data_IF_943988778864
#
_entry.id   IF_943988778864
#
_cell.length_a   1.000
_cell.length_b   1.000
_cell.length_c   1.000
_cell.angle_alpha   90.00
_cell.angle_beta   90.00
_cell.angle_gamma   90.00
#
_symmetry.space_group_name_H-M   'P 1'
#
loop_
_entity.id
_entity.type
_entity.pdbx_description
1 polymer ?
#
# COMPACT_ATOMS: atom_id res chain seq x y z
N UNK A 1 76.79 -46.64 48.99
CA UNK A 1 76.89 -46.32 47.55
C UNK A 1 75.50 -46.20 47.16
N UNK A 2 75.02 -44.65 47.04
CA UNK A 2 73.84 -44.15 46.67
C UNK A 2 73.81 -43.38 45.63
N UNK A 3 73.20 -43.63 44.89
CA UNK A 3 73.65 -42.72 43.29
C UNK A 3 72.44 -41.58 43.40
N UNK A 4 73.37 -40.50 42.50
CA UNK A 4 72.96 -39.52 42.49
C UNK A 4 72.03 -39.14 40.88
N UNK A 5 70.91 -38.80 41.76
CA UNK A 5 70.16 -38.34 40.55
C UNK A 5 70.14 -36.66 39.85
N UNK A 6 70.26 -36.72 38.46
CA UNK A 6 70.60 -35.72 38.19
C UNK A 6 69.10 -34.92 37.94
N UNK A 7 68.96 -33.72 37.69
CA UNK A 7 67.87 -33.26 37.67
C UNK A 7 68.01 -32.20 36.02
N UNK A 8 67.39 -32.47 35.39
CA UNK A 8 67.08 -31.64 34.02
C UNK A 8 66.19 -30.56 34.31
N UNK A 9 66.59 -29.51 33.85
CA UNK A 9 65.31 -28.49 33.73
C UNK A 9 64.56 -28.44 32.71
N UNK A 10 63.34 -28.09 32.88
CA UNK A 10 62.27 -28.44 30.90
C UNK A 10 62.46 -26.83 30.80
N UNK A 11 62.30 -26.13 29.74
CA UNK A 11 62.55 -24.98 29.50
C UNK A 11 60.94 -25.44 28.46
N UNK A 12 59.82 -24.40 29.73
CA UNK A 12 58.47 -24.50 28.81
C UNK A 12 58.33 -23.29 27.68
N UNK A 13 58.52 -23.45 26.28
CA UNK A 13 58.29 -22.36 25.20
C UNK A 13 57.04 -22.03 25.47
N UNK A 14 56.98 -20.71 26.06
CA UNK A 14 55.67 -20.22 25.49
C UNK A 14 55.07 -19.60 24.24
N UNK A 15 54.70 -20.11 23.74
CA UNK A 15 54.09 -19.82 21.91
C UNK A 15 52.63 -18.69 22.12
N UNK A 16 53.21 -17.87 22.12
CA UNK A 16 52.08 -17.01 21.78
C UNK A 16 51.22 -16.75 20.87
N UNK A 17 49.93 -17.77 20.57
CA UNK A 17 49.41 -17.21 19.44
C UNK A 17 48.65 -15.95 19.55
N UNK A 18 49.26 -15.01 18.11
CA UNK A 18 48.11 -13.43 18.38
C UNK A 18 47.48 -14.50 17.17
N UNK A 19 45.77 -14.32 17.86
CA UNK A 19 44.75 -14.23 17.45
C UNK A 19 44.30 -13.24 16.45
N UNK A 20 44.82 -13.38 14.90
CA UNK A 20 44.63 -12.22 13.91
C UNK A 20 42.50 -11.91 14.20
N UNK A 21 42.22 -10.82 14.71
CA UNK A 21 41.21 -10.14 15.33
C UNK A 21 40.35 -10.48 13.34
N UNK A 22 39.09 -10.76 12.74
CA UNK A 22 38.90 -10.50 11.88
C UNK A 22 38.51 -8.78 11.26
N UNK A 23 39.43 -8.71 10.43
CA UNK A 23 39.27 -7.58 9.75
C UNK A 23 37.11 -7.37 9.35
N UNK A 24 36.74 -7.00 9.78
CA UNK A 24 35.28 -6.49 9.59
C UNK A 24 35.36 -5.52 8.44
N UNK A 25 35.38 -5.87 7.08
CA UNK A 25 35.24 -5.53 5.92
C UNK A 25 34.33 -3.92 6.12
N UNK A 26 34.29 -2.91 6.33
CA UNK A 26 33.69 -2.00 6.35
C UNK A 26 32.76 -1.91 5.03
N UNK A 27 31.39 -2.17 5.57
CA UNK A 27 30.57 -2.42 4.05
C UNK A 27 30.50 -1.00 4.08
N UNK A 28 30.13 -1.04 2.17
CA UNK A 28 30.14 0.16 1.65
C UNK A 28 28.32 0.90 2.36
N UNK A 29 28.69 2.13 2.92
CA UNK A 29 27.35 2.89 3.22
C UNK A 29 26.43 2.40 2.43
N UNK A 30 25.28 2.29 3.22
CA UNK A 30 23.98 1.73 2.27
C UNK A 30 23.11 3.03 1.94
N UNK A 31 23.21 2.99 0.25
CA UNK A 31 22.24 4.51 -0.19
C UNK A 31 21.16 4.55 0.70
N UNK A 32 20.66 5.98 0.89
CA UNK A 32 19.59 6.39 1.63
C UNK A 32 18.35 6.11 -0.24
N UNK A 33 16.93 5.88 0.14
CA UNK A 33 15.89 5.37 -0.65
C UNK A 33 15.92 7.37 -1.75
N UNK A 34 16.32 8.02 -1.60
CA UNK A 34 16.73 9.03 -2.63
C UNK A 34 17.92 8.92 -3.55
N UNK A 35 18.51 8.14 -2.89
CA UNK A 35 19.56 8.07 -3.91
C UNK A 35 19.77 6.28 -4.92
N UNK A 36 19.00 5.82 -4.27
CA UNK A 36 18.26 4.29 -5.11
C UNK A 36 17.41 4.86 -5.86
N UNK A 37 16.30 6.06 -6.17
CA UNK A 37 15.39 6.68 -7.09
C UNK A 37 16.54 6.70 -8.04
N UNK A 38 17.27 8.04 -7.69
CA UNK A 38 17.86 8.46 -8.75
C UNK A 38 18.76 7.71 -9.12
N UNK A 39 19.00 6.35 -8.82
CA UNK A 39 19.74 5.56 -9.40
C UNK A 39 18.82 4.19 -10.88
N UNK A 40 17.38 5.13 -10.60
CA UNK A 40 16.52 3.95 -11.26
C UNK A 40 16.46 3.93 -12.51
N UNK A 41 16.94 2.55 -12.86
CA UNK A 41 16.08 2.39 -14.32
C UNK A 41 14.45 2.34 -15.32
N UNK A 42 14.37 2.81 -16.47
CA UNK A 42 12.95 2.81 -17.09
C UNK A 42 12.15 1.40 -16.48
N UNK A 43 12.94 0.38 -16.74
CA UNK A 43 12.36 -0.65 -16.53
C UNK A 43 11.99 -1.17 -15.09
N UNK A 44 12.46 -0.64 -14.05
CA UNK A 44 12.15 -0.31 -12.47
C UNK A 44 10.98 0.61 -12.36
N UNK A 45 10.21 0.91 -13.34
CA UNK A 45 8.84 1.74 -13.53
C UNK A 45 7.76 1.07 -13.94
N UNK A 46 6.15 1.23 -13.88
CA UNK A 46 5.42 1.29 -14.91
C UNK A 46 4.29 2.34 -15.06
N UNK A 47 3.60 2.21 -15.65
CA UNK A 47 2.73 3.05 -15.96
C UNK A 47 1.44 2.42 -15.33
N UNK A 48 0.40 3.46 -14.87
CA UNK A 48 -0.76 2.35 -14.42
C UNK A 48 -1.83 2.50 -15.85
N UNK A 49 -2.60 1.25 -16.12
CA UNK A 49 -3.59 1.11 -16.95
C UNK A 49 -4.40 2.19 -16.90
N UNK A 50 -4.76 3.20 -18.27
CA UNK A 50 -5.64 4.21 -18.00
C UNK A 50 -6.80 3.91 -17.90
N UNK A 51 -7.76 2.30 -18.12
CA UNK A 51 -8.46 1.44 -18.14
C UNK A 51 -9.08 0.92 -16.66
N UNK A 52 -7.53 1.34 -15.60
CA UNK A 52 -7.97 1.10 -14.69
C UNK A 52 -7.15 2.07 -13.84
N UNK A 53 -7.61 3.29 -14.13
CA UNK A 53 -7.19 4.40 -13.52
C UNK A 53 -8.47 5.46 -12.96
N UNK A 54 -8.74 5.68 -11.89
CA UNK A 54 -10.23 6.48 -11.79
C UNK A 54 -8.82 8.31 -11.39
N UNK A 55 -9.79 9.15 -11.67
CA UNK A 55 -9.36 10.25 -11.62
C UNK A 55 -10.40 11.08 -10.55
N UNK A 56 -10.15 10.98 -9.82
CA UNK A 56 -11.46 12.06 -8.00
C UNK A 56 -10.91 13.49 -8.11
N UNK A 57 -11.90 14.13 -8.86
CA UNK A 57 -11.44 15.64 -9.43
C UNK A 57 -12.39 16.67 -8.05
N UNK A 58 -11.15 17.01 -7.31
CA UNK A 58 -11.75 18.00 -5.67
C UNK A 58 -11.67 19.41 -6.42
N UNK A 59 -11.87 20.25 -5.48
CA UNK A 59 -11.90 21.88 -5.72
C UNK A 59 -10.02 21.94 -5.66
N UNK A 60 -9.64 21.13 -4.47
CA UNK A 60 -8.21 21.51 -4.29
C UNK A 60 -7.13 20.83 -5.07
N UNK A 61 -7.59 19.71 -6.05
CA UNK A 61 -6.49 19.10 -6.97
C UNK A 61 -7.22 17.89 -7.43
N UNK A 62 -6.38 16.96 -7.94
CA UNK A 62 -6.78 15.48 -8.69
C UNK A 62 -6.23 14.04 -7.59
N UNK A 63 -6.99 13.60 -7.48
CA UNK A 63 -6.53 11.96 -6.73
C UNK A 63 -6.74 11.56 -7.52
N UNK A 64 -5.06 10.44 -7.59
CA UNK A 64 -5.23 9.65 -8.18
C UNK A 64 -5.77 7.78 -7.96
N UNK A 65 -6.50 7.18 -8.12
CA UNK A 65 -6.85 5.93 -7.66
C UNK A 65 -6.43 4.51 -9.11
N UNK A 66 -5.32 3.71 -8.94
CA UNK A 66 -5.37 2.34 -9.58
C UNK A 66 -5.94 1.50 -8.49
N UNK A 67 -6.97 0.90 -9.70
CA UNK A 67 -8.11 0.06 -9.20
C UNK A 67 -7.53 -1.32 -9.50
N UNK A 68 -7.41 -2.65 -8.50
CA UNK A 68 -7.24 -3.80 -8.37
C UNK A 68 -7.79 -5.01 -8.76
N UNK A 69 -7.93 -4.85 -10.01
CA UNK A 69 -8.98 -6.14 -11.36
C UNK A 69 -8.37 -7.60 -10.59
N UNK A 70 -7.23 -7.90 -10.22
CA UNK A 70 -6.82 -8.95 -9.89
C UNK A 70 -7.67 -9.68 -8.84
N UNK A 71 -7.78 -8.44 -7.28
CA UNK A 71 -8.36 -8.93 -6.00
C UNK A 71 -9.91 -8.94 -6.48
N UNK A 72 -10.36 -8.23 -7.36
CA UNK A 72 -11.76 -7.62 -6.80
C UNK A 72 -12.51 -7.27 -8.03
N UNK A 73 -12.09 -8.14 -9.38
CA UNK A 73 -12.86 -8.25 -10.71
C UNK A 73 -14.24 -7.48 -10.85
N UNK A 74 -15.52 -7.68 -10.04
CA UNK A 74 -16.55 -7.63 -10.03
C UNK A 74 -16.72 -6.17 -9.92
N UNK A 75 -16.34 -5.89 -8.61
CA UNK A 75 -16.49 -4.38 -8.06
C UNK A 75 -15.24 -3.45 -9.16
N UNK A 76 -14.38 -3.62 -9.18
CA UNK A 76 -13.43 -2.91 -10.48
C UNK A 76 -14.19 -2.87 -12.08
N UNK A 77 -15.19 -4.07 -12.29
CA UNK A 77 -15.51 -3.78 -13.52
C UNK A 77 -16.76 -3.22 -12.94
N UNK A 78 -17.54 -3.17 -12.05
CA UNK A 78 -18.68 -1.89 -11.12
C UNK A 78 -18.42 -0.78 -11.71
N UNK A 79 -17.15 -0.62 -10.50
CA UNK A 79 -16.46 1.58 -10.65
C UNK A 79 -16.50 1.90 -12.10
N UNK A 80 -15.73 0.58 -12.86
CA UNK A 80 -15.69 1.26 -14.45
C UNK A 80 -16.85 1.92 -14.74
N UNK A 81 -18.05 1.05 -14.64
CA UNK A 81 -19.61 1.74 -15.08
C UNK A 81 -20.15 2.68 -14.40
N UNK A 82 -20.00 2.72 -13.02
CA UNK A 82 -20.36 4.40 -12.06
C UNK A 82 -19.49 5.26 -13.06
N UNK A 83 -18.27 5.06 -13.30
CA UNK A 83 -17.25 6.05 -13.89
C UNK A 83 -18.05 6.53 -14.98
N UNK A 84 -18.08 5.56 -15.98
CA UNK A 84 -18.57 6.45 -17.26
C UNK A 84 -20.28 7.05 -17.16
N UNK A 85 -20.88 6.62 -16.05
CA UNK A 85 -21.90 6.89 -15.89
C UNK A 85 -22.38 8.08 -14.96
N UNK A 86 -20.63 9.08 -14.72
CA UNK A 86 -20.66 9.97 -13.90
C UNK A 86 -21.73 9.82 -12.44
N UNK A 87 -21.43 8.25 -11.59
CA UNK A 87 -22.30 8.60 -10.60
C UNK A 87 -21.93 9.51 -9.52
N UNK A 88 -20.56 9.71 -9.05
CA UNK A 88 -20.34 10.51 -8.31
C UNK A 88 -19.91 11.95 -8.30
N UNK A 89 -20.46 12.59 -9.82
CA UNK A 89 -20.06 13.89 -10.25
C UNK A 89 -21.68 14.73 -9.17
N UNK A 90 -21.35 15.17 -8.46
CA UNK A 90 -21.54 16.21 -7.52
C UNK A 90 -22.24 15.61 -6.16
N UNK A 91 -21.47 14.34 -6.07
CA UNK A 91 -21.47 13.91 -4.61
C UNK A 91 -20.09 14.13 -3.77
N UNK A 92 -20.04 14.14 -2.47
CA UNK A 92 -19.26 14.50 -1.87
C UNK A 92 -18.75 13.13 -0.72
N UNK A 93 -17.57 13.51 -0.24
CA UNK A 93 -16.84 13.02 0.77
C UNK A 93 -17.73 13.80 2.10
N UNK A 94 -18.40 12.83 2.92
CA UNK A 94 -19.38 12.94 3.69
C UNK A 94 -19.00 12.67 5.25
N UNK A 95 -17.68 12.11 5.29
CA UNK A 95 -16.93 10.88 6.16
C UNK A 95 -15.75 11.72 6.53
N UNK A 96 -15.19 11.94 7.37
CA UNK A 96 -13.60 11.57 7.83
C UNK A 96 -13.65 11.44 9.36
N UNK A 97 -12.95 10.58 9.76
CA UNK A 97 -12.29 9.36 10.51
C UNK A 97 -10.93 9.40 11.28
N UNK A 98 -10.77 10.05 12.62
CA UNK A 98 -9.80 10.25 12.61
C UNK A 98 -8.87 9.31 12.57
N UNK A 99 -7.57 9.11 12.52
CA UNK A 99 -6.54 7.71 12.05
C UNK A 99 -7.25 6.48 11.49
N UNK A 100 -8.42 7.18 10.58
CA UNK A 100 -9.06 5.53 10.04
C UNK A 100 -8.72 5.88 8.37
N UNK A 101 -9.90 6.49 7.89
CA UNK A 101 -10.28 6.70 6.47
C UNK A 101 -11.19 8.21 6.08
N UNK A 102 -10.96 8.36 5.10
CA UNK A 102 -11.98 9.21 4.65
C UNK A 102 -13.15 8.85 3.69
N UNK A 103 -14.09 8.93 3.69
CA UNK A 103 -14.90 8.11 2.68
C UNK A 103 -15.98 9.31 1.75
N UNK A 104 -16.26 8.69 0.79
CA UNK A 104 -17.27 9.33 -0.36
C UNK A 104 -18.37 8.62 -1.02
N UNK A 105 -19.11 9.65 -1.01
CA UNK A 105 -20.69 8.34 -2.33
C UNK A 105 -21.91 9.06 -1.64
N UNK A 106 -22.71 8.02 -1.88
CA UNK A 106 -23.74 8.48 -1.62
C UNK A 106 -24.27 7.70 -0.58
N UNK A 107 -24.50 8.47 0.93
CA UNK A 107 -24.49 7.85 1.38
C UNK A 107 -26.31 7.97 1.94
N UNK A 108 -26.96 7.94 0.64
CA UNK A 108 -28.65 8.25 0.66
C UNK A 108 -28.95 6.75 1.46
N UNK A 109 -30.46 7.02 1.98
CA UNK A 109 -31.45 6.00 2.79
C UNK A 109 -31.76 4.93 1.60
N UNK A 110 -32.70 4.33 2.03
CA UNK A 110 -33.28 3.26 1.02
C UNK A 110 -34.26 3.86 0.22
N UNK A 111 -34.21 4.30 -1.12
CA UNK A 111 -35.37 4.71 -1.88
C UNK A 111 -35.47 6.57 -2.22
N UNK A 112 -33.87 7.04 -1.38
CA UNK A 112 -33.54 7.99 -2.28
C UNK A 112 -32.26 8.00 -2.51
N UNK A 113 -31.61 7.10 -2.79
CA UNK A 113 -30.34 6.41 -3.51
C UNK A 113 -30.27 7.33 -4.86
N UNK A 114 -29.19 7.68 -5.21
CA UNK A 114 -28.61 8.14 -6.60
C UNK A 114 -29.16 6.57 -7.64
N UNK A 115 -29.30 6.62 -8.62
CA UNK A 115 -29.60 5.68 -9.47
C UNK A 115 -28.27 5.59 -10.49
N UNK A 116 -27.63 4.25 -10.43
CA UNK A 116 -26.76 3.67 -10.18
C UNK A 116 -27.06 3.33 -11.92
N UNK A 117 -27.58 3.30 -13.19
CA UNK A 117 -27.86 3.42 -14.19
C UNK A 117 -27.54 1.87 -14.51
N UNK A 118 -26.47 1.53 -15.54
CA UNK A 118 -26.51 -0.10 -15.76
C UNK A 118 -25.83 -0.71 -14.73
N UNK A 119 -24.82 -0.27 -14.11
CA UNK A 119 -24.11 -0.78 -13.30
C UNK A 119 -24.95 -1.92 -12.11
N UNK A 120 -24.28 -2.23 -11.63
CA UNK A 120 -24.78 -4.10 -10.97
C UNK A 120 -25.27 -3.75 -9.60
N UNK A 121 -26.13 -3.78 -9.73
CA UNK A 121 -27.00 -4.01 -7.69
C UNK A 121 -26.54 -4.75 -6.84
N UNK A 122 -26.00 -5.98 -7.17
CA UNK A 122 -25.50 -7.01 -6.26
C UNK A 122 -23.99 -7.48 -7.20
N UNK A 123 -23.22 -7.49 -5.64
CA UNK A 123 -21.84 -8.19 -6.32
C UNK A 123 -21.29 -9.23 -4.62
N UNK A 124 -20.75 -10.21 -5.44
CA UNK A 124 -20.30 -11.09 -4.49
C UNK A 124 -19.13 -9.90 -3.79
N UNK A 125 -18.85 -10.83 -2.67
CA UNK A 125 -17.73 -10.31 -1.81
C UNK A 125 -16.20 -10.50 -2.19
N UNK A 126 -16.00 -9.61 -2.29
CA UNK A 126 -14.48 -10.36 -2.98
C UNK A 126 -13.16 -9.67 -1.87
N UNK A 127 -13.45 -10.54 -0.28
CA UNK A 127 -12.37 -10.14 0.63
C UNK A 127 -10.88 -10.97 0.55
N UNK A 128 -11.17 -11.89 -0.49
CA UNK A 128 -9.63 -12.75 -0.66
C UNK A 128 -9.84 -13.36 -1.99
N UNK A 129 -8.69 -13.99 -2.64
CA UNK A 129 -9.03 -15.24 -3.73
C UNK A 129 -8.31 -16.16 -3.35
N UNK A 130 -8.00 -17.20 -4.43
CA UNK A 130 -7.54 -18.33 -4.72
C UNK A 130 -6.11 -18.07 -5.04
N UNK A 131 -4.87 -18.26 -4.29
CA UNK A 131 -3.46 -17.68 -4.19
C UNK A 131 -2.58 -17.99 -5.82
N UNK A 132 -3.26 -19.17 -6.32
CA UNK A 132 -2.60 -19.77 -7.14
C UNK A 132 -2.74 -18.81 -8.56
N UNK A 133 -1.62 -18.74 -9.10
CA UNK A 133 -1.15 -17.50 -10.34
C UNK A 133 -1.14 -15.90 -9.74
N UNK A 134 -1.07 -16.05 -8.37
CA UNK A 134 -0.85 -14.41 -7.66
C UNK A 134 1.29 -14.31 -7.87
N UNK A 135 1.01 -13.31 -9.01
CA UNK A 135 2.60 -12.93 -8.60
C UNK A 135 3.17 -12.20 -7.11
N UNK A 136 3.45 -13.03 -6.51
CA UNK A 136 3.70 -12.57 -4.66
C UNK A 136 4.97 -12.18 -4.57
N UNK A 137 5.47 -11.07 -4.50
CA UNK A 137 6.59 -10.59 -3.85
C UNK A 137 6.92 -10.47 -2.58
N UNK A 138 7.44 -11.29 -1.67
CA UNK A 138 7.41 -11.91 -0.50
C UNK A 138 8.54 -10.71 0.16
N UNK A 139 7.83 -9.95 1.83
CA UNK A 139 8.61 -9.29 2.61
C UNK A 139 9.22 -10.10 3.58
N UNK A 140 10.79 -10.09 3.90
CA UNK A 140 11.16 -11.40 4.68
C UNK A 140 10.53 -11.42 6.27
N UNK A 141 10.08 -10.15 6.76
CA UNK A 141 9.69 -9.88 8.01
C UNK A 141 8.21 -10.73 8.35
N UNK A 142 8.19 -10.92 9.61
CA UNK A 142 7.35 -11.13 10.09
C UNK A 142 6.38 -10.08 10.45
N UNK A 143 4.75 -10.91 10.29
CA UNK A 143 3.22 -10.10 9.87
C UNK A 143 2.36 -10.49 11.19
N UNK A 144 2.27 -9.56 11.97
CA UNK A 144 0.98 -9.86 13.11
C UNK A 144 -0.82 -10.08 12.81
N UNK A 145 -0.86 -10.28 11.61
CA UNK A 145 -1.99 -10.38 10.71
C UNK A 145 -2.34 -11.74 9.38
N UNK A 146 -0.79 -11.93 8.90
CA UNK A 146 -0.92 -12.82 7.83
C UNK A 146 0.48 -13.97 8.04
N UNK A 147 -0.23 -15.21 7.96
CA UNK A 147 1.32 -16.27 7.42
C UNK A 147 2.39 -15.44 7.01
N UNK A 148 1.98 -14.38 5.65
CA UNK A 148 2.88 -14.00 4.83
C UNK A 148 2.47 -12.92 3.78
N UNK A 149 3.18 -11.97 4.15
CA UNK A 149 3.40 -10.32 3.53
C UNK A 149 3.97 -10.22 2.33
N UNK A 150 3.65 -9.39 2.09
CA UNK A 150 4.31 -8.82 0.92
C UNK A 150 3.53 -8.01 0.12
N UNK A 151 3.79 -7.62 -1.37
CA UNK A 151 3.71 -7.49 -2.33
C UNK A 151 2.92 -8.00 -3.76
N UNK A 152 1.65 -7.62 -4.22
CA UNK A 152 1.50 -8.39 -5.86
C UNK A 152 0.89 -7.34 -6.41
N UNK A 153 1.08 -7.28 -7.93
CA UNK A 153 1.47 -6.32 -9.21
C UNK A 153 0.98 -4.56 -8.37
N UNK A 154 2.08 -4.73 -7.25
CA UNK A 154 2.28 -3.22 -6.73
C UNK A 154 1.27 -3.06 -5.88
N UNK A 155 0.54 -3.88 -5.28
CA UNK A 155 -0.57 -3.37 -4.23
C UNK A 155 0.22 -4.57 -2.56
N UNK A 156 0.01 -3.73 -1.46
CA UNK A 156 -0.04 -4.34 -0.40
C UNK A 156 -1.07 -5.34 -0.03
N UNK A 157 -0.44 -6.40 -0.22
CA UNK A 157 -0.82 -7.95 -0.05
C UNK A 157 -0.14 -9.25 0.89
N UNK A 158 -1.45 -9.83 1.31
CA UNK A 158 -0.86 -11.00 2.61
C UNK A 158 -1.61 -12.17 1.84
N UNK A 159 -1.03 -13.23 1.99
CA UNK A 159 -1.23 -14.92 1.29
C UNK A 159 -1.21 -15.75 3.03
N UNK A 160 -1.81 -16.74 2.55
CA UNK A 160 -2.43 -17.73 3.65
C UNK A 160 -2.20 -19.04 2.40
N UNK A 161 -0.62 -19.83 2.86
CA UNK A 161 -0.16 -20.55 2.01
C UNK A 161 -1.15 -22.19 1.99
N UNK A 162 -1.36 -22.19 3.92
CA UNK A 162 -1.83 -23.55 3.92
C UNK A 162 -3.43 -23.34 3.58
N UNK A 163 -4.00 -22.19 3.40
CA UNK A 163 -5.64 -22.17 2.79
C UNK A 163 -5.79 -21.96 1.42
N UNK A 164 -4.42 -21.61 0.97
CA UNK A 164 -4.61 -21.48 -0.72
C UNK A 164 -4.97 -20.02 -0.88
N UNK A 165 -5.18 -18.67 0.38
CA UNK A 165 -5.73 -17.74 -0.50
C UNK A 165 -5.09 -16.48 -0.18
N UNK A 166 -4.99 -15.57 -1.29
CA UNK A 166 -4.49 -14.56 -0.83
C UNK A 166 -5.70 -13.03 -0.75
N UNK A 167 -5.34 -12.10 -0.64
CA UNK A 167 -6.02 -10.99 -0.22
C UNK A 167 -5.13 -9.54 0.08
N UNK A 168 -5.72 -8.41 -0.50
CA UNK A 168 -5.37 -7.24 0.15
C UNK A 168 -5.35 -6.58 0.70
N UNK A 169 -4.08 -5.81 1.40
CA UNK A 169 -3.73 -5.54 2.56
C UNK A 169 -4.21 -4.11 3.54
N UNK A 170 -5.20 -3.69 4.05
CA UNK A 170 -5.46 -2.49 4.59
C UNK A 170 -4.67 -1.40 5.26
N UNK A 171 -3.30 -1.23 3.50
CA UNK A 171 -2.54 -0.42 4.30
C UNK A 171 -2.56 1.20 4.03
N UNK A 172 -2.37 2.09 4.61
CA UNK A 172 -2.25 3.76 4.14
C UNK A 172 -2.28 3.99 2.71
N UNK A 173 -3.32 4.49 2.23
CA UNK A 173 -3.70 4.95 0.27
C UNK A 173 -4.56 3.57 0.32
N UNK A 174 -4.90 2.49 0.61
CA UNK A 174 -5.45 1.41 0.03
C UNK A 174 -7.05 2.04 -0.19
N UNK A 175 -7.79 1.58 -0.89
CA UNK A 175 -9.17 2.31 -1.37
C UNK A 175 -10.03 0.63 -1.10
N UNK A 176 -11.05 0.83 -0.40
CA UNK A 176 -11.68 -0.33 -0.19
C UNK A 176 -13.45 0.25 -0.71
N UNK A 177 -14.22 -0.73 -0.45
CA UNK A 177 -16.12 -0.51 -1.22
C UNK A 177 -16.58 -0.21 0.07
N UNK A 178 -17.27 0.97 0.90
CA UNK A 178 -18.24 0.59 2.00
C UNK A 178 -19.23 -0.15 1.76
N UNK A 179 -19.53 -1.54 2.82
CA UNK A 179 -20.76 -2.44 3.15
C UNK A 179 -21.66 -1.71 3.81
N UNK A 180 -22.51 -2.40 4.22
CA UNK A 180 -23.60 -2.35 5.37
C UNK A 180 -23.59 -3.69 6.43
N UNK A 181 -24.51 -4.46 6.83
CA UNK A 181 -24.02 -5.36 7.53
C UNK A 181 -23.80 -6.55 7.11
N UNK A 182 -24.41 -7.32 5.84
CA UNK A 182 -24.28 -8.56 4.63
C UNK A 182 -23.39 -8.16 3.81
N UNK A 183 -22.74 -9.44 3.79
CA UNK A 183 -20.84 -9.44 3.33
C UNK A 183 -20.98 -9.29 1.57
N UNK A 184 -21.94 -9.29 1.15
CA UNK A 184 -22.19 -9.22 -0.65
C UNK A 184 -23.18 -7.87 -0.92
N UNK A 185 -22.99 -6.77 0.48
CA UNK A 185 -23.96 -5.25 0.48
C UNK A 185 -23.00 -4.37 -0.46
N UNK A 186 -22.01 -4.51 -0.71
CA UNK A 186 -20.85 -3.23 -1.12
C UNK A 186 -21.28 -3.89 -2.86
N UNK A 187 -21.25 -2.87 -3.45
CA UNK A 187 -21.52 -2.64 -4.84
C UNK A 187 -20.34 -1.45 -5.33
N UNK A 188 -19.59 -0.30 -4.86
CA UNK A 188 -18.79 0.38 -4.90
C UNK A 188 -19.68 2.02 -4.78
N UNK A 189 -20.70 2.01 -4.59
CA UNK A 189 -20.93 3.54 -4.69
C UNK A 189 -20.61 4.20 -3.34
N UNK A 190 -20.21 3.42 -2.30
CA UNK A 190 -19.52 4.44 -1.30
C UNK A 190 -17.60 3.70 -1.30
N UNK A 191 -16.92 4.60 -1.47
CA UNK A 191 -15.76 4.25 -1.22
C UNK A 191 -15.16 5.12 -0.21
N UNK A 192 -14.08 4.71 0.36
CA UNK A 192 -13.08 4.85 1.35
C UNK A 192 -11.64 4.80 1.21
N UNK A 193 -10.51 5.77 1.01
CA UNK A 193 -9.21 5.80 1.53
C UNK A 193 -8.75 5.29 2.85
N UNK A 194 -7.74 4.50 3.29
CA UNK A 194 -7.46 4.79 4.20
C UNK A 194 -5.85 5.98 4.81
N UNK A 195 -6.60 6.79 5.59
CA UNK A 195 -5.92 7.85 5.73
C UNK A 195 -5.25 8.09 7.60
N UNK A 196 -5.23 7.39 7.60
CA UNK A 196 -4.64 6.63 9.37
C UNK A 196 -4.11 5.21 9.86
N UNK A 197 -3.81 4.82 10.93
CA UNK A 197 -3.30 3.79 11.40
C UNK A 197 -3.70 2.93 10.40
N UNK A 198 -3.33 1.72 9.67
CA UNK A 198 -3.38 0.97 9.10
C UNK A 198 -4.89 -0.36 9.40
N UNK A 199 -6.19 -0.36 9.29
CA UNK A 199 -6.24 -0.56 9.84
C UNK A 199 -7.17 -2.10 9.05
N UNK A 200 -5.68 -3.10 9.60
CA UNK A 200 -5.84 -4.58 9.45
C UNK A 200 -6.31 -5.58 9.90
N UNK A 201 -7.18 -5.35 11.05
CA UNK A 201 -8.44 -5.79 11.30
C UNK A 201 -9.33 -5.99 10.41
N UNK A 202 -9.70 -5.49 9.43
CA UNK A 202 -10.49 -5.29 8.37
C UNK A 202 -10.33 -5.93 7.11
N UNK A 203 -8.83 -6.43 6.92
CA UNK A 203 -8.67 -7.76 5.90
C UNK A 203 -9.52 -8.73 6.09
N UNK A 204 -10.00 -9.07 5.36
CA UNK A 204 -10.84 -10.29 4.60
C UNK A 204 -12.25 -10.09 5.12
N UNK A 205 -12.52 -8.62 5.65
CA UNK A 205 -14.16 -8.42 5.85
C UNK A 205 -14.31 -7.34 4.94
N UNK A 206 -14.21 -6.74 4.04
CA UNK A 206 -14.30 -5.77 3.34
C UNK A 206 -13.73 -5.38 2.25
N UNK A 207 -14.14 -5.43 1.23
CA UNK A 207 -13.08 -5.67 -0.06
C UNK A 207 -12.89 -4.09 -0.44
N UNK A 208 -11.23 -4.44 -0.57
CA UNK A 208 -10.07 -3.47 -1.27
C UNK A 208 -10.29 -3.74 -2.95
N UNK A 209 -10.47 -2.21 -3.56
CA UNK A 209 -11.06 -2.39 -4.92
C UNK A 209 -9.56 -1.62 -5.47
N UNK A 210 -8.55 -1.08 -4.51
CA UNK A 210 -7.35 -0.73 -5.56
C UNK A 210 -6.54 0.12 -4.20
N UNK A 211 -5.62 1.22 -4.65
CA UNK A 211 -4.85 2.13 -3.71
C UNK A 211 -4.82 3.69 -4.52
N UNK A 212 -4.71 4.96 -3.73
CA UNK A 212 -4.64 6.32 -4.14
C UNK A 212 -3.17 5.73 -4.60
N UNK A 213 -2.08 6.50 -5.73
CA UNK A 213 -1.08 6.20 -6.01
C UNK A 213 -0.69 7.90 -6.58
N UNK A 214 -1.37 8.74 -6.28
CA UNK A 214 -1.08 10.19 -6.26
C UNK A 214 -2.48 11.09 -5.43
N UNK A 215 -2.38 12.56 -4.55
CA UNK A 215 -2.77 13.39 -4.22
C UNK A 215 -3.52 12.96 -2.97
N UNK A 216 -2.90 11.70 -2.05
CA UNK A 216 -3.35 11.28 -1.06
C UNK A 216 -3.23 12.58 -0.31
N UNK A 217 -2.56 13.15 -0.19
CA UNK A 217 -2.52 14.49 0.68
C UNK A 217 -3.59 15.60 0.64
N UNK A 218 -4.35 15.48 -0.39
CA UNK A 218 -5.96 16.09 -0.66
C UNK A 218 -6.76 15.83 0.67
N UNK A 219 -6.69 13.97 0.57
CA UNK A 219 -7.35 13.52 1.57
C UNK A 219 -6.95 13.35 3.25
N UNK A 220 -6.12 13.42 3.39
CA UNK A 220 -5.44 13.24 4.47
C UNK A 220 -5.48 14.16 5.58
N UNK A 221 -5.64 15.51 5.42
CA UNK A 221 -5.41 16.70 6.21
C UNK A 221 -6.92 17.19 6.60
N UNK A 222 -7.73 16.28 5.33
CA UNK A 222 -9.56 16.88 5.78
C UNK A 222 -9.51 17.18 7.52
N UNK A 223 -11.01 18.04 7.37
CA UNK A 223 -10.89 18.08 9.22
C UNK A 223 -11.91 16.62 9.29
N UNK A 224 -11.48 16.52 10.52
CA UNK A 224 -12.27 15.14 11.10
C UNK A 224 -14.06 15.54 11.40
N UNK A 225 -14.83 14.66 10.75
CA UNK A 225 -16.17 14.87 10.84
C UNK A 225 -16.21 14.91 12.51
N UNK A 226 -17.00 15.73 13.13
CA UNK A 226 -17.93 15.71 14.52
C UNK A 226 -18.62 15.04 15.20
N UNK A 227 -19.13 14.31 14.03
CA UNK A 227 -20.11 13.42 14.24
C UNK A 227 -19.94 11.88 15.03
N UNK A 228 -20.91 10.73 14.81
CA UNK A 228 -19.83 9.33 15.07
C UNK A 228 -19.82 9.04 14.06
N UNK A 229 -18.52 7.79 14.51
CA UNK A 229 -17.46 7.56 13.48
C UNK A 229 -17.34 8.22 12.56
N UNK A 230 -16.93 9.44 12.36
CA UNK A 230 -16.60 11.04 11.78
C UNK A 230 -17.13 11.52 10.18
N UNK A 231 -18.73 11.43 10.52
CA UNK A 231 -19.72 11.63 9.50
C UNK A 231 -19.97 12.83 9.90
N UNK A 232 -19.88 13.96 8.69
CA UNK A 232 -20.64 15.12 8.74
C UNK A 232 -21.68 15.17 8.67
N UNK A 233 -23.06 15.42 9.54
CA UNK A 233 -24.57 15.41 9.54
C UNK A 233 -24.85 16.68 8.80
N UNK A 234 -23.82 17.87 9.06
CA UNK A 234 -24.36 19.03 7.70
C UNK A 234 -23.64 18.79 6.60
N UNK A 235 -24.52 19.08 5.43
CA UNK A 235 -24.44 18.89 4.33
C UNK A 235 -23.48 19.99 3.50
N UNK A 236 -23.31 21.50 4.23
CA UNK A 236 -22.60 22.65 3.95
C UNK A 236 -21.12 22.30 4.41
N UNK A 237 -20.83 21.19 5.16
CA UNK A 237 -19.74 20.88 5.75
C UNK A 237 -19.16 19.61 4.84
N UNK A 238 -19.69 19.14 4.10
CA UNK A 238 -19.04 18.12 2.55
C UNK A 238 -18.03 18.31 2.12
N UNK A 239 -17.32 17.62 1.37
CA UNK A 239 -16.22 18.56 0.44
C UNK A 239 -17.09 18.10 -1.18
N UNK A 240 -17.42 19.01 -1.68
CA UNK A 240 -17.83 18.29 -3.06
C UNK A 240 -16.75 17.60 -4.29
N UNK A 241 -17.12 16.88 -4.51
CA UNK A 241 -16.71 15.63 -5.80
C UNK A 241 -16.90 16.49 -6.82
N UNK A 242 -16.14 16.96 -7.88
CA UNK A 242 -16.30 17.42 -8.95
C UNK A 242 -16.43 16.51 -9.91
N UNK A 243 -15.87 15.75 -10.35
CA UNK A 243 -16.26 14.65 -10.93
C UNK A 243 -15.48 12.82 -10.81
N UNK A 244 -15.72 11.98 -11.08
CA UNK A 244 -14.77 10.45 -11.17
C UNK A 244 -14.97 10.49 -12.36
N UNK A 245 -13.66 9.88 -12.87
CA UNK A 245 -13.69 9.84 -14.72
C UNK A 245 -12.17 8.85 -14.76
N UNK A 246 -12.65 7.43 -15.61
CA UNK A 246 -11.56 6.67 -15.93
C UNK A 246 -10.53 7.52 -16.91
N UNK A 247 -9.16 7.53 -16.23
CA UNK A 247 -7.96 8.20 -17.34
C UNK A 247 -8.11 7.75 -18.74
N UNK A 248 -8.54 6.17 -19.23
CA UNK A 248 -9.08 6.00 -20.44
C UNK A 248 -9.69 6.79 -21.32
N UNK A 249 -10.83 7.55 -20.73
CA UNK A 249 -12.34 8.58 -21.21
C UNK A 249 -11.56 9.59 -21.07
N UNK A 250 -10.44 10.34 -20.51
CA UNK A 250 -10.02 11.83 -20.53
C UNK A 250 -9.07 11.69 -22.03
N UNK A 251 -9.31 13.04 -22.32
CA UNK A 251 -8.02 13.20 -23.32
C UNK A 251 -6.47 13.44 -23.30
N UNK A 252 -5.87 12.43 -23.82
CA UNK A 252 -5.00 12.09 -23.76
C UNK A 252 -3.44 13.17 -23.04
N UNK A 253 -4.03 14.69 -23.70
CA UNK A 253 -2.97 15.98 -23.21
C UNK A 253 -3.60 15.99 -21.77
N UNK A 254 -4.63 15.84 -21.14
CA UNK A 254 -4.94 16.11 -20.04
C UNK A 254 -4.86 14.76 -18.98
N UNK A 255 -4.07 13.80 -19.10
CA UNK A 255 -3.89 13.04 -18.16
C UNK A 255 -2.73 13.10 -17.83
N UNK A 256 -2.66 12.71 -16.26
CA UNK A 256 -1.53 12.55 -15.32
C UNK A 256 -0.98 11.74 -16.22
N UNK A 257 0.36 12.00 -16.19
CA UNK A 257 1.71 11.02 -16.61
C UNK A 257 2.51 10.57 -15.44
N UNK A 258 1.59 9.50 -14.61
CA UNK A 258 2.44 8.68 -13.70
C UNK A 258 3.11 7.18 -13.55
N UNK A 259 4.29 7.38 -13.02
CA UNK A 259 4.96 6.41 -13.17
C UNK A 259 4.78 5.40 -12.03
N UNK A 260 5.02 4.09 -11.68
CA UNK A 260 4.67 3.66 -10.24
C UNK A 260 6.01 2.66 -10.23
N UNK A 261 6.55 2.82 -8.62
CA UNK A 261 7.70 1.76 -8.81
C UNK A 261 7.07 0.23 -8.84
N UNK A 262 7.75 -0.26 -9.41
CA UNK A 262 7.52 -2.01 -9.52
C UNK A 262 7.84 -2.56 -8.45
N UNK A 263 7.18 -3.53 -7.59
CA UNK A 263 7.51 -4.16 -6.34
C UNK A 263 7.81 -5.39 -6.70
N UNK A 264 8.60 -5.90 -7.74
CA UNK A 264 9.13 -7.01 -8.53
C UNK A 264 10.49 -7.39 -9.28
N UNK A 265 11.14 -5.66 -8.66
CA UNK A 265 12.75 -5.43 -9.29
C UNK A 265 13.73 -5.89 -7.80
N UNK A 266 14.50 -5.43 -8.07
CA UNK A 266 16.00 -5.78 -7.36
C UNK A 266 16.28 -4.01 -6.57
N UNK A 267 15.55 -3.50 -7.34
CA UNK A 267 15.82 -1.96 -6.87
C UNK A 267 14.71 -2.14 -5.79
N UNK A 268 13.23 -1.93 -6.26
CA UNK A 268 12.26 -2.23 -4.71
C UNK A 268 12.79 -2.89 -3.37
N UNK A 269 13.80 -4.38 -3.91
CA UNK A 269 14.32 -4.91 -2.67
C UNK A 269 14.84 -3.84 -1.81
N UNK A 270 16.05 -2.99 -2.41
CA UNK A 270 16.47 -2.31 -2.21
C UNK A 270 16.34 -1.18 -1.26
N UNK A 271 15.18 -0.57 -1.66
CA UNK A 271 14.38 0.81 -1.32
C UNK A 271 13.85 -0.23 0.30
N UNK A 272 13.00 -1.60 0.25
CA UNK A 272 12.47 -2.13 1.82
C UNK A 272 13.43 -2.10 2.05
N UNK A 273 14.89 -2.58 2.05
CA UNK A 273 16.07 -3.15 2.88
C UNK A 273 16.30 -1.12 3.47
N UNK A 274 16.94 -0.66 2.72
CA UNK A 274 16.80 0.90 2.94
C UNK A 274 15.84 1.09 4.76
N UNK A 275 14.58 1.12 4.23
CA UNK A 275 13.86 1.08 4.79
C UNK A 275 13.75 0.41 6.29
N UNK A 276 14.13 -0.92 6.07
CA UNK A 276 14.33 -1.62 7.07
C UNK A 276 15.60 -1.73 8.31
N UNK A 277 16.47 -1.60 7.87
CA UNK A 277 17.83 -1.28 8.61
C UNK A 277 18.54 0.06 7.88
N UNK A 278 17.92 1.15 8.14
CA UNK A 278 18.66 2.71 8.08
C UNK A 278 19.68 2.88 8.78
N UNK A 279 20.79 3.26 8.35
CA UNK A 279 21.84 3.61 8.33
C UNK A 279 23.10 4.62 8.54
N UNK A 280 21.95 5.98 8.20
CA UNK A 280 22.34 6.96 8.63
C UNK A 280 22.27 7.36 10.48
N UNK A 281 23.33 8.72 10.12
CA UNK A 281 24.17 8.88 11.23
C UNK A 281 22.95 9.20 12.70
N UNK A 282 21.63 9.50 12.37
CA UNK A 282 20.44 9.94 12.71
C UNK A 282 19.91 8.60 13.72
N UNK A 283 19.98 6.96 13.18
CA UNK A 283 19.76 6.18 13.75
C UNK A 283 20.83 5.47 14.70
N UNK A 284 20.62 5.20 15.57
CA UNK A 284 21.54 4.72 16.88
C UNK A 284 21.60 2.98 16.79
N UNK A 285 20.37 2.78 16.18
CA UNK A 285 19.76 1.23 16.59
C UNK A 285 18.77 0.84 15.36
N UNK A 286 19.73 0.14 14.22
CA UNK A 286 18.81 -0.28 13.11
C UNK A 286 17.49 -1.13 13.68
N UNK A 287 16.28 -1.17 13.03
CA UNK A 287 15.01 -2.00 13.56
C UNK A 287 15.47 -2.94 13.19
N UNK A 288 15.95 -3.49 11.95
CA UNK A 288 15.99 -4.78 11.77
C UNK A 288 14.84 -5.43 11.09
N UNK A 289 13.71 -4.39 10.82
CA UNK A 289 12.48 -5.42 10.67
C UNK A 289 11.50 -3.91 10.14
N UNK A 290 10.70 -3.93 9.44
CA UNK A 290 9.52 -3.44 8.59
C UNK A 290 8.09 -4.13 8.21
N UNK A 291 7.32 -3.44 9.03
CA UNK A 291 5.52 -3.69 8.91
C UNK A 291 5.55 -3.39 7.07
N UNK A 292 4.75 -4.32 6.92
CA UNK A 292 4.28 -4.15 5.25
C UNK A 292 3.29 -3.17 4.81
N UNK A 293 2.90 -2.14 6.07
CA UNK A 293 2.10 -1.13 5.71
C UNK A 293 3.11 0.19 5.55
N UNK A 294 4.42 -0.09 6.18
CA UNK A 294 5.18 0.68 6.16
C UNK A 294 6.66 0.37 4.55
N UNK A 295 6.47 0.00 4.38
CA UNK A 295 7.22 -0.03 2.79
C UNK A 295 6.59 0.99 2.67
N UNK A 296 7.13 2.26 1.64
CA UNK A 296 7.04 3.18 0.67
C UNK A 296 6.99 2.53 -0.98
N UNK A 297 5.90 3.24 -1.52
CA UNK A 297 5.28 2.50 -2.66
C UNK A 297 5.48 3.81 -3.37
N UNK A 298 6.63 4.31 -4.11
CA UNK A 298 7.13 5.58 -4.39
C UNK A 298 6.16 5.80 -5.74
N UNK A 299 5.81 7.06 -6.25
CA UNK A 299 5.01 7.45 -7.68
C UNK A 299 5.74 8.39 -7.85
N UNK A 300 5.87 8.82 -9.07
CA UNK A 300 6.37 10.38 -10.13
C UNK A 300 5.42 10.41 -11.04
N UNK A 301 5.38 12.10 -11.15
CA UNK A 301 5.14 12.25 -12.37
C UNK A 301 6.06 12.83 -13.42
N UNK A 302 5.76 12.22 -14.69
CA UNK A 302 6.76 12.63 -16.21
C UNK A 302 5.65 13.54 -16.31
N UNK A 303 6.59 15.09 -16.14
CA UNK A 303 6.71 15.73 -17.02
C UNK A 303 6.77 15.62 -18.29
N UNK A 304 5.84 16.21 -19.22
CA UNK A 304 5.48 15.80 -21.06
C UNK A 304 7.26 16.45 -21.50
N UNK A 305 8.01 16.14 -21.89
CA UNK A 305 8.84 16.57 -22.56
C UNK A 305 8.44 17.41 -23.91
#
# INVERSE_FOLDING_TARGET
MTPRCLHLPALLALACAFAAAPVVADEPPALSMGELLESSSPEDWREPKPEDTLYLELESGRVIIELAPEFAPEHAQNLRTLAREHFWDGLAIYRSHDNFVVQWGDPGAEGERRSIGSARDALPAEFERGAEGVAFHRLPDVDGWAPEVGFASGFPAARDPQAGVAWLAHCYGMVGAGRGMEADSSIGTELYAVTGQSPRQLDRNITLVGRVVHGIELLSPMPRGPGPLGVFADADRHTPIRSVRLASEVPVAERTRLELLRTDTPLFDAVVESRRNRRDDWYLRPAGHIDLCNVPLPARIVDGG
#
